data_IF_151259099737
#
_entry.id   IF_151259099737
#
_cell.length_a   1.000
_cell.length_b   1.000
_cell.length_c   1.000
_cell.angle_alpha   90.00
_cell.angle_beta   90.00
_cell.angle_gamma   90.00
#
_symmetry.space_group_name_H-M   'P 1'
#
loop_
_entity.id
_entity.type
_entity.pdbx_description
1 polymer ?
#
# COMPACT_ATOMS: atom_id res chain seq x y z
N UNK A 1 -4.48 -2.31 35.33
CA UNK A 1 -5.09 -3.00 34.00
C UNK A 1 -5.28 -1.58 32.94
N UNK A 2 -3.97 -0.83 32.58
CA UNK A 2 -3.86 -0.06 31.79
C UNK A 2 -4.65 -0.29 30.46
N UNK A 3 -6.08 0.27 29.78
CA UNK A 3 -6.01 0.32 28.67
C UNK A 3 -4.97 0.83 27.72
N UNK A 4 -4.31 -0.31 27.18
CA UNK A 4 -3.56 -0.14 25.69
C UNK A 4 -4.55 0.25 24.80
N UNK A 5 -3.77 1.84 24.49
CA UNK A 5 -4.31 2.82 23.41
C UNK A 5 -4.03 2.11 22.15
N UNK A 6 -4.85 2.10 21.52
CA UNK A 6 -5.11 1.63 19.90
C UNK A 6 -3.88 2.37 19.01
N UNK A 7 -2.80 1.85 18.44
CA UNK A 7 -1.83 2.89 17.49
C UNK A 7 -2.70 3.24 16.56
N UNK A 8 -2.14 4.68 16.10
CA UNK A 8 -2.75 5.01 14.77
C UNK A 8 -2.62 3.97 13.22
N UNK A 9 -1.41 3.88 13.51
CA UNK A 9 -1.12 2.94 12.38
C UNK A 9 -1.81 1.94 12.34
N UNK A 10 -2.16 1.41 13.33
CA UNK A 10 -3.07 -0.21 13.61
C UNK A 10 -4.58 0.22 13.08
N UNK A 11 -5.06 1.55 13.46
CA UNK A 11 -6.46 2.16 12.96
C UNK A 11 -6.50 2.02 11.35
N UNK A 12 -5.43 2.60 10.92
CA UNK A 12 -5.41 2.51 9.34
C UNK A 12 -5.12 1.63 8.65
N UNK A 13 -4.05 0.70 9.44
CA UNK A 13 -4.42 -0.59 8.57
C UNK A 13 -5.81 -1.71 8.74
N UNK A 14 -6.42 -1.57 9.85
CA UNK A 14 -7.66 -1.81 10.36
C UNK A 14 -8.53 -0.87 8.76
N UNK A 15 -8.81 0.22 8.86
CA UNK A 15 -9.20 1.19 8.00
C UNK A 15 -9.33 1.08 6.57
N UNK A 16 -8.48 0.25 5.96
CA UNK A 16 -7.85 0.31 4.98
C UNK A 16 -8.08 -1.58 4.10
N UNK A 17 -8.24 -2.38 5.03
CA UNK A 17 -8.20 -3.49 5.11
C UNK A 17 -9.48 -3.72 4.53
N UNK A 18 -10.80 -2.86 5.51
CA UNK A 18 -11.92 -3.04 5.62
C UNK A 18 -12.45 -2.31 4.91
N UNK A 19 -12.07 -1.23 3.95
CA UNK A 19 -12.21 -0.41 2.53
C UNK A 19 -12.01 -1.21 1.43
N UNK A 20 -10.89 -2.26 1.40
CA UNK A 20 -10.63 -2.90 0.55
C UNK A 20 -11.28 -4.20 0.60
N UNK A 21 -11.74 -4.91 1.38
CA UNK A 21 -12.31 -6.19 1.34
C UNK A 21 -14.06 -5.56 0.87
N UNK A 22 -14.22 -4.78 1.35
CA UNK A 22 -15.72 -4.33 0.80
C UNK A 22 -15.41 -3.76 -0.93
N UNK A 23 -14.32 -3.18 -1.40
CA UNK A 23 -14.39 -3.18 -3.04
C UNK A 23 -13.96 -3.91 -3.28
N UNK A 24 -13.60 -4.99 -3.00
CA UNK A 24 -13.24 -6.34 -3.86
C UNK A 24 -14.44 -7.27 -4.78
N UNK A 25 -15.69 -7.52 -4.10
CA UNK A 25 -16.66 -7.95 -4.37
C UNK A 25 -17.45 -6.51 -5.45
N UNK A 26 -17.41 -6.01 -5.36
CA UNK A 26 -18.00 -4.67 -6.03
C UNK A 26 -17.59 -4.66 -7.43
N UNK A 27 -16.11 -5.53 -7.54
CA UNK A 27 -15.85 -4.96 -8.43
C UNK A 27 -16.69 -5.96 -10.07
N UNK A 28 -17.10 -6.68 -9.67
CA UNK A 28 -17.94 -7.25 -10.54
C UNK A 28 -19.14 -6.66 -11.57
N UNK A 29 -19.64 -5.43 -10.44
CA UNK A 29 -20.40 -4.93 -11.13
C UNK A 29 -19.81 -3.29 -12.19
N UNK A 30 -18.42 -3.02 -11.68
CA UNK A 30 -17.56 -2.23 -12.32
C UNK A 30 -17.09 -2.81 -13.52
N UNK A 31 -16.67 -4.42 -13.83
CA UNK A 31 -16.33 -4.81 -14.74
C UNK A 31 -16.93 -4.82 -16.31
N UNK A 32 -18.59 -4.91 -16.31
CA UNK A 32 -19.09 -4.40 -17.62
C UNK A 32 -18.77 -2.85 -18.22
N UNK A 33 -18.43 -2.03 -16.90
CA UNK A 33 -18.44 -0.44 -17.86
C UNK A 33 -16.95 -0.61 -17.95
N UNK A 34 -16.08 -1.23 -17.98
CA UNK A 34 -14.45 -1.21 -18.23
C UNK A 34 -14.59 -1.76 -19.57
N UNK A 35 -15.59 -2.47 -19.96
CA UNK A 35 -15.77 -3.37 -21.10
C UNK A 35 -15.95 -2.39 -22.29
N UNK A 36 -17.25 -1.72 -21.95
CA UNK A 36 -17.86 -0.77 -22.94
C UNK A 36 -17.26 0.44 -23.86
N UNK A 37 -16.54 0.96 -22.12
CA UNK A 37 -15.79 2.63 -22.36
C UNK A 37 -14.01 2.45 -22.82
N UNK A 38 -14.38 2.46 -24.18
CA UNK A 38 -13.05 1.74 -24.76
C UNK A 38 -11.76 2.97 -24.50
N UNK A 39 -12.20 3.85 -23.84
CA UNK A 39 -11.12 5.21 -23.68
C UNK A 39 -10.91 6.19 -22.21
N UNK A 40 -12.13 5.37 -21.11
CA UNK A 40 -12.11 6.01 -19.78
C UNK A 40 -10.82 4.70 -18.48
N UNK A 41 -9.78 5.66 -18.02
CA UNK A 41 -9.19 6.38 -16.92
C UNK A 41 -9.98 6.37 -16.11
N UNK A 42 -9.92 6.51 -14.25
CA UNK A 42 -8.92 5.43 -13.88
C UNK A 42 -9.42 4.57 -12.62
N UNK A 43 -9.87 3.17 -13.00
CA UNK A 43 -10.58 2.32 -11.70
C UNK A 43 -9.59 1.96 -10.66
N UNK A 44 -9.74 1.91 -9.75
CA UNK A 44 -9.02 1.07 -8.37
C UNK A 44 -8.52 -0.30 -9.00
N UNK A 45 -8.28 -1.14 -9.50
CA UNK A 45 -8.10 -2.58 -9.93
C UNK A 45 -7.95 -3.22 -8.92
N UNK A 46 -8.69 -4.68 -9.38
CA UNK A 46 -8.43 -5.40 -8.37
C UNK A 46 -7.14 -5.78 -7.32
N UNK A 47 -6.18 -5.90 -8.43
CA UNK A 47 -5.27 -6.43 -8.05
C UNK A 47 -4.18 -5.51 -6.88
N UNK A 48 -4.42 -4.12 -7.81
CA UNK A 48 -4.12 -2.56 -6.42
C UNK A 48 -4.87 -3.20 -5.21
N UNK A 49 -5.79 -3.31 -5.23
CA UNK A 49 -6.82 -3.21 -4.38
C UNK A 49 -6.24 -4.54 -3.15
N UNK A 50 -6.35 -5.44 -3.91
CA UNK A 50 -5.35 -6.99 -2.91
C UNK A 50 -4.22 -6.30 -2.22
N UNK A 51 -3.14 -5.53 -3.46
CA UNK A 51 -2.07 -5.33 -2.78
C UNK A 51 -1.82 -4.58 -1.59
N UNK A 52 -2.67 -3.72 -1.49
CA UNK A 52 -2.57 -2.45 -0.80
C UNK A 52 -3.97 -2.90 1.26
N UNK A 53 -4.59 -4.27 0.50
CA UNK A 53 -5.20 -5.15 1.53
C UNK A 53 -3.92 -5.97 2.27
N UNK A 54 -3.58 -6.13 1.44
CA UNK A 54 -2.24 -7.09 2.73
C UNK A 54 -1.36 -6.26 3.16
N UNK A 55 -1.09 -5.78 2.17
CA UNK A 55 0.26 -4.27 2.67
C UNK A 55 -0.40 -3.95 4.33
N UNK A 56 -2.29 -3.87 4.43
CA UNK A 56 -2.41 -2.95 5.22
C UNK A 56 -2.44 -3.92 6.51
N UNK A 57 -2.62 -5.63 6.19
CA UNK A 57 -2.59 -6.43 7.17
C UNK A 57 -1.58 -6.95 7.60
N UNK A 58 -0.27 -6.78 6.64
CA UNK A 58 1.28 -6.51 7.57
C UNK A 58 1.62 -5.20 8.06
N UNK A 59 1.17 -4.19 7.95
CA UNK A 59 1.14 -3.03 8.70
C UNK A 59 0.76 -3.46 9.85
N UNK A 60 -0.53 -3.99 10.01
CA UNK A 60 -1.59 -3.95 11.32
C UNK A 60 -0.77 -4.84 12.04
N UNK A 61 -0.05 -6.27 11.82
CA UNK A 61 0.32 -7.11 12.66
C UNK A 61 2.05 -6.53 12.46
N UNK A 62 2.50 -5.68 12.23
CA UNK A 62 3.34 -4.72 13.02
C UNK A 62 3.15 -4.00 13.83
N UNK A 63 1.97 -3.25 13.86
CA UNK A 63 1.54 -2.31 15.02
C UNK A 63 0.88 -2.87 15.82
N UNK A 64 0.39 -4.43 16.26
CA UNK A 64 -0.62 -4.74 16.99
C UNK A 64 -0.32 -5.09 18.34
N UNK A 65 -0.95 -4.76 19.20
CA UNK A 65 -0.55 -4.51 20.67
C UNK A 65 0.12 -5.81 21.45
N UNK A 66 0.14 -6.90 21.06
CA UNK A 66 0.76 -7.97 21.12
C UNK A 66 1.86 -8.72 20.74
N UNK A 67 2.11 -7.90 19.86
CA UNK A 67 3.46 -8.23 18.85
C UNK A 67 4.70 -8.35 19.66
N UNK A 68 5.17 -7.83 20.97
CA UNK A 68 6.15 -8.39 21.36
C UNK A 68 5.90 -9.85 22.72
N UNK A 69 4.84 -10.32 22.57
CA UNK A 69 4.46 -11.57 23.04
C UNK A 69 4.16 -12.74 21.81
N UNK A 70 4.42 -12.30 20.37
CA UNK A 70 4.43 -13.92 19.59
C UNK A 70 5.32 -13.07 18.36
N UNK A 71 6.27 -13.53 18.43
CA UNK A 71 7.62 -13.14 16.86
C UNK A 71 6.59 -13.71 15.97
N UNK A 72 5.59 -14.75 15.47
CA UNK A 72 5.02 -15.17 14.63
C UNK A 72 4.22 -14.09 13.86
N UNK A 73 4.14 -13.30 14.45
CA UNK A 73 3.22 -12.08 14.02
C UNK A 73 4.30 -10.94 12.78
N UNK A 74 5.53 -11.08 13.47
CA UNK A 74 6.48 -9.84 12.01
C UNK A 74 6.69 -10.88 11.13
N UNK A 75 6.86 -12.69 11.82
CA UNK A 75 7.12 -13.65 10.20
C UNK A 75 6.00 -13.29 9.33
N UNK A 76 4.64 -13.12 9.88
CA UNK A 76 3.16 -13.08 8.98
C UNK A 76 3.41 -11.80 8.26
N UNK A 77 3.88 -10.59 8.92
CA UNK A 77 3.97 -9.49 8.39
C UNK A 77 4.62 -9.61 6.74
N UNK A 78 6.32 -10.25 7.21
CA UNK A 78 7.44 -10.08 6.21
C UNK A 78 6.25 -10.87 5.18
N UNK A 79 6.27 -12.30 5.45
CA UNK A 79 5.86 -13.38 4.45
C UNK A 79 4.92 -12.54 3.59
N UNK A 80 3.99 -12.03 3.90
CA UNK A 80 2.56 -11.28 3.36
C UNK A 80 3.64 -9.72 2.30
N UNK A 81 4.12 -8.94 2.98
CA UNK A 81 5.26 -8.43 2.45
C UNK A 81 5.21 -8.61 1.16
N UNK A 82 6.52 -9.97 1.55
CA UNK A 82 7.37 -10.96 0.42
C UNK A 82 6.62 -11.06 -1.14
N UNK A 83 4.93 -11.53 -0.81
CA UNK A 83 4.01 -11.96 -1.17
C UNK A 83 3.61 -10.71 -2.17
N UNK A 84 3.59 -9.80 -1.64
CA UNK A 84 3.34 -8.38 -2.28
C UNK A 84 4.55 -8.02 -3.48
N UNK A 85 5.50 -8.26 -3.07
CA UNK A 85 7.18 -7.70 -3.58
C UNK A 85 7.06 -8.77 -4.98
N UNK A 86 6.33 -10.21 -5.06
CA UNK A 86 6.80 -11.08 -6.03
C UNK A 86 5.55 -10.75 -7.13
N UNK A 87 4.40 -10.33 -6.71
CA UNK A 87 3.13 -10.27 -7.17
C UNK A 87 3.74 -8.97 -7.97
N UNK A 88 3.94 -7.78 -7.59
CA UNK A 88 4.15 -6.51 -7.92
C UNK A 88 5.65 -6.88 -8.81
N UNK A 89 5.97 -7.37 -8.73
CA UNK A 89 7.65 -7.74 -9.90
C UNK A 89 7.32 -8.01 -11.04
N UNK A 90 6.30 -9.40 -10.66
CA UNK A 90 5.95 -10.08 -11.98
C UNK A 90 5.12 -9.50 -12.80
N UNK A 91 4.07 -8.27 -12.05
CA UNK A 91 3.23 -7.33 -13.13
C UNK A 91 4.49 -6.21 -13.88
N UNK A 92 5.40 -6.20 -13.16
CA UNK A 92 6.74 -5.05 -13.82
C UNK A 92 7.36 -5.80 -14.76
N UNK A 93 7.84 -7.25 -14.71
CA UNK A 93 8.27 -7.59 -15.95
C UNK A 93 7.33 -7.80 -16.86
N UNK A 94 6.24 -8.03 -16.79
CA UNK A 94 4.95 -8.22 -17.23
C UNK A 94 5.07 -7.44 -18.56
N UNK A 95 5.02 -5.84 -17.79
CA UNK A 95 5.42 -4.66 -18.69
C UNK A 95 6.26 -4.50 -19.09
N UNK A 96 7.04 -4.63 -19.04
CA UNK A 96 9.03 -4.40 -19.29
C UNK A 96 9.38 -5.02 -20.41
N UNK A 97 8.99 -6.64 -20.65
CA UNK A 97 8.71 -7.40 -22.02
C UNK A 97 7.59 -7.81 -22.72
N UNK A 98 6.88 -7.31 -22.03
CA UNK A 98 5.31 -7.24 -23.24
C UNK A 98 5.04 -9.08 -23.24
N UNK A 99 5.37 -10.07 -22.45
CA UNK A 99 5.32 -11.16 -21.98
C UNK A 99 4.49 -11.63 -21.40
N UNK A 100 2.62 -12.23 -21.04
CA UNK A 100 1.65 -11.96 -20.37
C UNK A 100 1.96 -13.17 -19.41
N UNK A 101 1.88 -13.30 -18.19
CA UNK A 101 1.84 -14.56 -17.27
C UNK A 101 0.33 -14.71 -17.59
N UNK A 102 0.32 -16.29 -17.80
CA UNK A 102 -1.25 -16.84 -17.83
C UNK A 102 -2.09 -16.56 -16.82
N UNK A 103 -3.52 -16.07 -16.82
CA UNK A 103 -4.91 -15.98 -16.21
C UNK A 103 -5.32 -15.81 -14.85
N UNK A 104 -3.66 -14.76 -14.55
CA UNK A 104 -4.23 -14.09 -13.41
C UNK A 104 -5.61 -13.18 -13.38
N UNK A 105 -6.05 -12.74 -14.41
CA UNK A 105 -7.09 -11.80 -14.94
C UNK A 105 -8.43 -13.00 -14.63
N UNK A 106 -8.12 -14.14 -14.95
CA UNK A 106 -9.95 -14.86 -14.82
C UNK A 106 -10.47 -15.42 -13.39
N UNK A 107 -9.53 -14.83 -12.75
CA UNK A 107 -10.19 -14.74 -11.57
C UNK A 107 -11.34 -13.58 -11.00
N UNK A 108 -11.06 -13.07 -11.43
CA UNK A 108 -11.64 -11.57 -11.69
C UNK A 108 -12.42 -11.25 -12.43
N UNK A 109 -12.35 -12.00 -14.13
CA UNK A 109 -12.99 -12.06 -15.21
C UNK A 109 -13.63 -12.90 -15.54
N UNK A 110 -14.33 -14.08 -15.29
CA UNK A 110 -14.16 -15.37 -15.32
C UNK A 110 -15.33 -15.41 -16.93
N UNK A 111 -16.06 -14.73 -17.17
CA UNK A 111 -16.71 -14.88 -18.48
C UNK A 111 -16.09 -13.88 -19.50
N UNK A 112 -14.49 -13.68 -19.49
CA UNK A 112 -14.15 -12.43 -20.53
C UNK A 112 -13.46 -13.15 -22.03
N UNK A 113 -14.43 -14.02 -22.12
CA UNK A 113 -13.67 -15.07 -23.62
C UNK A 113 -13.54 -14.45 -25.17
N UNK A 114 -13.28 -13.19 -24.75
CA UNK A 114 -13.66 -12.35 -26.55
C UNK A 114 -12.42 -10.98 -26.48
N UNK A 115 -11.37 -10.58 -26.11
CA UNK A 115 -10.37 -9.58 -26.56
C UNK A 115 -9.19 -9.70 -25.88
N UNK A 116 -8.41 -9.44 -26.93
CA UNK A 116 -6.62 -9.20 -26.15
C UNK A 116 -6.10 -7.95 -25.11
N UNK A 117 -7.75 -6.70 -25.98
CA UNK A 117 -7.25 -5.81 -25.33
C UNK A 117 -8.03 -5.41 -23.75
N UNK A 118 -9.01 -6.10 -23.40
CA UNK A 118 -9.60 -6.47 -22.19
C UNK A 118 -9.00 -7.11 -20.97
N UNK A 119 -7.88 -7.65 -21.27
CA UNK A 119 -6.94 -8.29 -20.27
C UNK A 119 -6.21 -7.75 -19.36
N UNK A 120 -6.10 -6.26 -19.86
CA UNK A 120 -5.32 -5.58 -18.80
C UNK A 120 -6.73 -4.67 -17.27
N UNK A 121 -7.90 -4.91 -17.86
CA UNK A 121 -8.54 -4.40 -17.08
C UNK A 121 -8.33 -4.42 -15.07
N UNK A 122 -8.35 -5.74 -14.98
CA UNK A 122 -8.10 -6.16 -13.80
C UNK A 122 -6.49 -5.92 -13.25
N UNK A 123 -5.41 -5.55 -13.78
CA UNK A 123 -4.18 -5.46 -13.43
C UNK A 123 -3.61 -3.92 -12.83
N UNK A 124 -2.67 -4.68 -11.75
CA UNK A 124 -2.37 -2.77 -11.57
C UNK A 124 -1.43 -2.26 -12.54
N UNK A 125 -1.74 -0.77 -12.45
CA UNK A 125 -1.20 0.24 -13.69
C UNK A 125 0.22 -0.23 -12.91
N UNK A 126 1.82 0.10 -13.83
CA UNK A 126 3.07 0.42 -13.80
C UNK A 126 3.29 0.89 -12.47
N UNK A 127 2.71 2.28 -12.36
CA UNK A 127 2.72 3.13 -11.21
C UNK A 127 1.93 2.56 -9.58
N UNK A 128 0.92 1.96 -9.98
CA UNK A 128 0.81 0.85 -8.34
C UNK A 128 1.61 0.09 -8.43
N UNK A 129 2.10 -0.81 -9.29
CA UNK A 129 2.76 -2.09 -8.87
C UNK A 129 4.47 -1.11 -7.96
N UNK A 130 5.25 -0.41 -8.75
CA UNK A 130 5.91 0.27 -7.93
C UNK A 130 5.96 0.84 -6.86
N UNK A 131 4.83 1.43 -6.61
CA UNK A 131 4.48 1.50 -5.30
C UNK A 131 3.97 0.57 -4.32
N UNK A 132 3.34 -0.23 -4.85
CA UNK A 132 3.38 -1.62 -3.89
C UNK A 132 4.38 -2.51 -3.71
N UNK A 133 5.25 -2.52 -4.48
CA UNK A 133 6.42 -2.81 -4.40
C UNK A 133 7.53 -1.99 -3.29
N UNK A 134 7.54 -0.89 -3.77
CA UNK A 134 8.06 0.06 -2.81
C UNK A 134 7.35 0.33 -1.20
N UNK A 135 6.25 0.17 -0.83
CA UNK A 135 5.74 0.24 0.45
C UNK A 135 5.81 -1.41 1.16
N UNK A 136 6.15 -2.70 0.18
CA UNK A 136 6.59 -3.96 0.59
C UNK A 136 7.43 -4.17 1.07
N UNK A 137 8.82 -3.23 0.20
CA UNK A 137 10.30 -3.29 0.50
C UNK A 137 10.01 -2.51 1.84
N UNK A 138 9.91 -1.40 2.21
CA UNK A 138 9.82 -0.88 3.42
C UNK A 138 9.13 -1.28 3.94
N UNK A 139 8.34 -2.42 4.41
CA UNK A 139 7.92 -3.27 5.47
C UNK A 139 8.82 -4.43 5.79
N UNK A 140 9.23 -4.50 4.74
CA UNK A 140 10.63 -6.24 4.59
C UNK A 140 11.78 -5.47 5.61
N UNK A 141 12.08 -4.29 5.43
CA UNK A 141 13.24 -3.34 5.66
C UNK A 141 12.75 -2.91 6.94
N UNK A 142 12.12 -2.51 7.71
CA UNK A 142 11.58 -2.81 8.80
C UNK A 142 12.11 -2.88 9.59
N UNK A 143 13.17 -2.61 10.80
CA UNK A 143 13.74 -3.68 12.08
C UNK A 143 13.96 -2.08 13.11
N UNK A 144 13.73 -2.18 14.43
CA UNK A 144 13.84 -1.34 15.33
C UNK A 144 15.41 -0.69 15.10
N UNK A 145 16.25 -2.32 15.48
CA UNK A 145 17.93 -1.82 15.81
C UNK A 145 18.97 -1.70 15.30
N UNK A 146 18.31 -1.77 13.86
CA UNK A 146 19.33 -1.26 12.68
C UNK A 146 19.37 0.09 12.14
N UNK A 147 19.96 0.91 12.27
CA UNK A 147 20.31 2.54 11.67
C UNK A 147 20.07 2.34 10.43
N UNK A 148 20.80 1.48 9.43
CA UNK A 148 20.68 1.73 7.96
C UNK A 148 20.13 1.04 7.70
N UNK A 149 19.12 -0.06 7.90
CA UNK A 149 17.78 -0.76 7.67
C UNK A 149 16.74 0.33 7.74
N UNK A 150 17.21 1.27 9.08
CA UNK A 150 15.43 2.47 9.36
C UNK A 150 15.92 3.41 8.14
N UNK A 151 17.60 4.06 7.93
CA UNK A 151 17.52 4.65 6.18
C UNK A 151 16.81 4.31 5.25
N UNK A 152 17.30 2.91 4.83
CA UNK A 152 16.27 1.92 3.89
C UNK A 152 14.84 2.49 4.03
N UNK A 153 14.50 1.92 5.50
CA UNK A 153 12.86 2.02 5.42
C UNK A 153 12.47 3.05 4.84
N UNK A 154 12.99 4.51 5.60
CA UNK A 154 12.69 6.29 4.96
C UNK A 154 12.64 6.35 3.96
N UNK A 155 14.20 5.93 2.94
CA UNK A 155 13.83 5.86 2.09
C UNK A 155 13.04 5.19 0.90
N UNK A 156 12.49 4.12 1.00
CA UNK A 156 11.62 3.08 0.52
C UNK A 156 9.94 3.84 0.51
N UNK A 157 9.98 4.17 1.77
CA UNK A 157 8.47 4.94 1.87
C UNK A 157 8.33 6.49 1.21
N UNK A 158 9.66 7.00 0.98
CA UNK A 158 9.70 7.92 0.36
C UNK A 158 9.60 8.16 -1.30
N UNK A 159 9.85 6.98 -1.69
CA UNK A 159 10.25 6.46 -3.35
C UNK A 159 8.46 5.58 -2.89
N UNK A 160 7.69 5.23 -2.41
CA UNK A 160 6.61 4.59 -2.41
C UNK A 160 5.47 5.57 -2.47
N UNK A 161 5.51 6.89 -2.05
CA UNK A 161 4.93 8.67 -1.75
C UNK A 161 5.19 9.08 -2.68
N UNK A 162 6.72 8.93 -3.89
CA UNK A 162 6.65 9.90 -4.73
C UNK A 162 5.69 10.05 -5.84
N UNK A 163 5.21 8.13 -6.31
CA UNK A 163 4.30 8.23 -7.69
C UNK A 163 2.93 8.89 -7.07
N UNK A 164 2.11 8.35 -5.76
CA UNK A 164 0.51 9.25 -5.49
C UNK A 164 0.91 10.67 -5.72
N UNK A 165 2.12 10.79 -5.15
CA UNK A 165 2.55 12.48 -5.02
C UNK A 165 2.32 13.15 -5.87
N UNK A 166 3.28 12.98 -7.38
CA UNK A 166 2.96 13.58 -8.55
C UNK A 166 1.13 13.53 -9.27
N UNK A 167 1.00 12.28 -8.26
CA UNK A 167 -0.79 11.87 -9.28
C UNK A 167 -1.60 13.18 -8.18
N UNK A 168 -1.80 13.29 -7.05
CA UNK A 168 -1.85 14.04 -6.35
C UNK A 168 -2.07 15.50 -6.93
N UNK A 169 -0.53 16.29 -7.30
CA UNK A 169 -0.37 17.76 -7.41
C UNK A 169 -1.24 17.89 -8.91
N UNK A 170 -1.23 16.79 -9.79
CA UNK A 170 -1.97 17.06 -11.24
C UNK A 170 -3.28 16.75 -10.86
N UNK A 171 -3.70 16.10 -10.03
CA UNK A 171 -5.09 16.31 -9.43
C UNK A 171 -5.80 17.01 -9.14
N UNK A 172 -4.73 17.98 -8.13
CA UNK A 172 -4.94 19.29 -7.49
C UNK A 172 -4.98 20.06 -8.81
N UNK A 173 -4.05 20.10 -10.10
CA UNK A 173 -3.93 21.46 -10.62
C UNK A 173 -4.65 21.33 -12.08
N UNK A 174 -5.66 19.91 -11.97
CA UNK A 174 -6.80 19.88 -13.07
C UNK A 174 -8.07 20.51 -12.16
N UNK A 175 -8.09 20.75 -10.97
CA UNK A 175 -8.92 21.13 -9.72
C UNK A 175 -8.93 22.49 -10.26
N UNK A 176 -7.94 23.37 -9.86
CA UNK A 176 -7.66 24.80 -9.53
C UNK A 176 -7.23 25.28 -10.97
N UNK A 177 -6.95 24.74 -12.14
CA UNK A 177 -6.00 25.55 -13.08
C UNK A 177 -6.71 25.34 -14.66
N UNK A 178 -7.39 23.95 -14.33
CA UNK A 178 -7.87 23.45 -16.01
C UNK A 178 -9.60 23.20 -16.06
N UNK A 179 -9.87 24.15 -17.03
CA UNK A 179 -11.69 24.05 -17.17
C UNK A 179 -11.84 23.17 -18.45
N UNK A 180 -10.48 22.04 -18.52
CA UNK A 180 -11.44 21.21 -19.58
C UNK A 180 -10.97 19.79 -19.50
N UNK A 181 -11.67 18.86 -20.03
CA UNK A 181 -12.26 17.21 -19.27
C UNK A 181 -10.53 16.61 -19.45
N UNK A 182 -10.70 16.14 -17.65
CA UNK A 182 -9.37 15.26 -17.61
C UNK A 182 -9.72 14.37 -18.69
N UNK A 183 -8.54 14.01 -19.59
CA UNK A 183 -7.51 13.11 -20.36
C UNK A 183 -6.32 12.59 -20.63
N UNK A 184 -5.52 13.26 -19.36
CA UNK A 184 -4.42 12.92 -19.70
C UNK A 184 -3.99 11.84 -18.44
N UNK A 185 -3.81 10.93 -18.35
CA UNK A 185 -3.68 9.73 -17.16
C UNK A 185 -2.45 9.49 -16.49
N UNK A 186 -2.19 10.69 -15.48
CA UNK A 186 -1.34 9.86 -14.74
C UNK A 186 -1.62 8.43 -14.55
N UNK A 187 -0.60 7.28 -14.19
CA UNK A 187 -1.32 6.21 -14.30
C UNK A 187 -1.49 5.92 -12.54
N UNK A 188 -1.95 6.67 -11.99
CA UNK A 188 -2.67 5.91 -10.47
C UNK A 188 -4.16 6.63 -10.58
N UNK A 189 -4.55 6.03 -10.53
CA UNK A 189 -6.47 6.21 -10.18
C UNK A 189 -6.44 6.98 -8.85
N UNK A 190 -7.11 7.90 -8.66
CA UNK A 190 -7.71 8.94 -7.68
C UNK A 190 -8.03 8.34 -6.68
N UNK A 191 -8.75 6.61 -6.82
CA UNK A 191 -9.16 6.63 -5.01
C UNK A 191 -7.58 5.29 -4.65
N UNK A 192 -6.81 5.19 -5.68
CA UNK A 192 -5.59 4.50 -5.94
C UNK A 192 -4.31 5.49 -4.79
N UNK A 193 -4.67 6.67 -5.19
CA UNK A 193 -4.04 7.42 -4.86
C UNK A 193 -4.33 7.71 -3.10
N UNK A 194 -5.27 7.89 -3.08
CA UNK A 194 -6.20 8.13 -0.92
C UNK A 194 -5.46 7.38 -0.70
N UNK A 195 -5.87 5.97 -0.83
CA UNK A 195 -5.37 4.48 -0.22
C UNK A 195 -3.83 4.33 -0.25
N UNK A 196 -3.05 4.32 -1.15
CA UNK A 196 -1.11 4.55 -1.27
C UNK A 196 -0.89 5.73 -0.10
N UNK A 197 -1.85 6.93 -0.10
CA UNK A 197 -1.48 8.01 1.12
C UNK A 197 -1.68 7.82 2.37
N UNK A 198 -2.84 6.82 2.66
CA UNK A 198 -3.76 6.32 4.03
C UNK A 198 -2.34 5.37 4.70
N UNK A 199 -1.94 4.31 3.49
CA UNK A 199 -0.98 3.17 4.15
C UNK A 199 0.39 4.23 4.12
N UNK A 200 0.61 5.12 3.69
CA UNK A 200 1.87 5.43 4.05
C UNK A 200 2.05 6.25 5.33
N UNK A 201 0.67 7.11 5.19
CA UNK A 201 0.56 7.41 6.85
C UNK A 201 0.74 6.78 7.88
N UNK A 202 -0.05 5.47 7.89
CA UNK A 202 0.08 5.00 8.50
C UNK A 202 1.78 3.71 8.76
N UNK A 203 2.35 3.47 7.79
CA UNK A 203 3.68 3.12 7.93
C UNK A 203 4.61 4.53 8.29
N UNK A 204 4.73 5.45 8.11
CA UNK A 204 5.19 6.68 8.48
C UNK A 204 5.10 6.61 10.30
N UNK A 205 4.02 6.85 10.75
CA UNK A 205 3.44 6.95 11.97
C UNK A 205 4.02 5.60 12.69
N UNK A 206 4.08 4.57 12.05
CA UNK A 206 5.15 3.01 12.80
C UNK A 206 6.23 3.55 12.57
N UNK A 207 7.50 4.45 11.82
CA UNK A 207 8.43 4.85 12.08
C UNK A 207 8.41 6.06 12.86
N UNK A 208 7.91 6.95 13.54
CA UNK A 208 7.81 7.93 14.13
C UNK A 208 7.46 7.69 15.48
N UNK A 209 6.38 6.52 15.72
CA UNK A 209 6.15 6.39 17.08
C UNK A 209 7.22 5.07 18.36
N UNK A 210 8.11 4.98 17.81
CA UNK A 210 9.41 4.05 17.89
C UNK A 210 10.69 5.53 18.29
N UNK A 211 10.85 6.59 18.31
CA UNK A 211 11.31 7.67 18.67
C UNK A 211 10.63 7.96 19.89
N UNK A 212 9.05 8.25 20.05
CA UNK A 212 8.90 8.75 21.59
C UNK A 212 8.77 7.34 22.42
N UNK A 213 8.83 6.15 22.28
CA UNK A 213 9.04 5.27 22.99
C UNK A 213 10.61 5.08 23.73
N UNK A 214 11.51 5.30 22.92
CA UNK A 214 12.52 5.38 22.94
C UNK A 214 13.29 6.69 23.95
N UNK A 215 12.57 8.32 23.42
CA UNK A 215 12.75 9.19 24.55
C UNK A 215 12.11 8.90 25.68
N UNK A 216 10.96 8.41 26.71
CA UNK A 216 10.48 7.98 27.51
C UNK A 216 11.44 7.24 28.71
N UNK A 217 12.24 6.12 27.68
CA UNK A 217 12.76 5.19 28.19
C UNK A 217 14.39 5.03 28.91
N UNK A 218 14.71 6.20 28.29
CA UNK A 218 15.96 6.78 28.40
C UNK A 218 15.69 8.30 29.53
N UNK A 219 14.56 8.79 29.63
CA UNK A 219 14.24 9.87 30.57
C UNK A 219 14.30 9.24 31.80
N UNK A 220 13.32 8.01 31.91
CA UNK A 220 13.16 7.28 33.20
C UNK A 220 14.63 6.36 33.83
N UNK A 221 15.46 5.91 32.82
CA UNK A 221 16.69 5.76 33.39
C UNK A 221 17.66 6.39 33.90
N UNK A 222 17.50 7.91 33.49
CA UNK A 222 18.64 9.36 34.25
C UNK A 222 17.56 9.83 34.97
N UNK A 223 16.50 9.57 35.63
CA UNK A 223 15.38 9.81 36.73
C UNK A 223 16.09 9.07 38.41
N UNK A 224 16.16 7.70 37.91
CA UNK A 224 16.48 6.46 38.94
C UNK A 224 18.08 6.84 38.95
N UNK A 225 18.58 7.25 38.18
CA UNK A 225 20.50 7.19 38.27
C UNK A 225 20.99 8.46 39.47
N UNK A 226 20.12 9.44 39.51
CA UNK A 226 20.56 10.76 40.39
C UNK A 226 20.74 10.01 41.96
N UNK A 227 21.37 9.87 42.38
CA UNK A 227 22.27 9.52 43.77
C UNK A 227 21.36 11.09 44.63
N UNK A 228 20.77 10.53 45.60
CA UNK A 228 20.40 11.27 46.62
C UNK A 228 21.45 12.40 47.61
#
# INVERSE_FOLDING_TARGET
MGRRRVSFSFTIALGLFLICLIYIPQWKHYAPNVHASGTVSPYLTPWTAISIMTLSVALGLLCAPFRDQHPTLIILSKTLSVIVACFSIVFLLEYATGIRFPDLDIFFLPDSTGGRVLLYAARPTPHSAVTSLSFAIALLLFRHDSVWRRRLFQLAVLVGLLLPTLAGVHYLSELFVARHPATQKLGLSLPATMLYYLLGSGVLALGSGLKIRRSAHARLHRRFMRPI
#
